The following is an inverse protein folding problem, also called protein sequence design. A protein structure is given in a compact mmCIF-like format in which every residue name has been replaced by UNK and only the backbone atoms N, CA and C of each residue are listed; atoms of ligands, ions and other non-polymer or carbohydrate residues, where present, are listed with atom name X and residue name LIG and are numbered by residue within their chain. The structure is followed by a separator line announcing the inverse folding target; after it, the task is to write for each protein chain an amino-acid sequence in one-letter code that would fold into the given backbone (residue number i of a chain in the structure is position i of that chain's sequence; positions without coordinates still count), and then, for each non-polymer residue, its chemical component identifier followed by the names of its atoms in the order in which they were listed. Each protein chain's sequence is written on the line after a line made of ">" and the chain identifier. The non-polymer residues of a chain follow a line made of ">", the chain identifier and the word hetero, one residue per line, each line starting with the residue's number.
data_IF_311862362846
#
_entry.id   IF_311862362846
#
_cell.length_a   1.000
_cell.length_b   1.000
_cell.length_c   1.000
_cell.angle_alpha   90.00
_cell.angle_beta   90.00
_cell.angle_gamma   90.00
#
_symmetry.space_group_name_H-M   'P 1'
#
loop_
_entity.id
_entity.type
_entity.pdbx_description
1 polymer ?
#
# COMPACT_ATOMS: atom_id res chain seq x y z
N UNK A 1 19.02 6.45 13.68
CA UNK A 1 17.98 6.67 12.76
C UNK A 1 17.55 5.29 11.83
N UNK A 2 18.29 4.39 11.96
CA UNK A 2 17.77 3.32 10.92
C UNK A 2 17.41 1.71 11.77
N UNK A 3 16.96 2.15 13.06
CA UNK A 3 16.14 0.98 13.69
C UNK A 3 14.55 0.64 13.52
N UNK A 4 14.43 1.33 12.63
CA UNK A 4 12.86 2.01 12.83
C UNK A 4 12.44 1.01 11.11
N UNK A 5 12.98 0.43 10.18
CA UNK A 5 12.83 0.24 8.67
C UNK A 5 12.27 -0.93 9.01
N UNK A 6 10.59 -1.12 9.03
CA UNK A 6 10.03 -2.31 9.04
C UNK A 6 9.47 -2.54 7.91
N UNK A 7 10.11 -3.46 6.96
CA UNK A 7 9.55 -3.74 5.65
C UNK A 7 8.22 -4.34 6.00
N UNK A 8 7.33 -3.51 5.94
CA UNK A 8 6.11 -3.75 5.65
C UNK A 8 5.56 -3.61 7.04
N UNK A 9 4.23 -3.04 7.06
CA UNK A 9 3.49 -2.84 8.26
C UNK A 9 2.19 -4.41 8.31
N UNK A 10 2.88 -5.31 8.36
CA UNK A 10 1.97 -6.54 8.65
C UNK A 10 2.09 -6.85 9.97
N UNK A 11 0.55 -7.11 10.32
CA UNK A 11 0.16 -7.62 11.92
C UNK A 11 0.02 -9.25 11.96
N UNK A 12 0.54 -9.55 12.66
CA UNK A 12 0.63 -10.98 12.37
C UNK A 12 -0.55 -11.36 13.80
N UNK A 13 -1.79 -11.67 13.14
CA UNK A 13 -2.93 -12.20 13.13
C UNK A 13 -3.77 -13.17 12.97
N UNK A 14 -4.16 -14.46 13.76
CA UNK A 14 -4.85 -15.22 12.70
C UNK A 14 -6.02 -14.74 12.61
N UNK A 15 -6.84 -14.45 11.36
CA UNK A 15 -8.14 -14.20 11.26
C UNK A 15 -8.33 -14.62 9.73
N UNK A 16 -10.20 -14.43 9.75
CA UNK A 16 -10.48 -14.98 8.30
C UNK A 16 -9.88 -13.97 6.81
N UNK A 17 -9.81 -12.76 7.15
CA UNK A 17 -9.18 -12.05 6.26
C UNK A 17 -7.47 -12.13 6.52
N UNK A 18 -6.82 -12.29 7.23
CA UNK A 18 -5.56 -12.98 6.90
C UNK A 18 -5.48 -14.42 6.21
N UNK A 19 -5.92 -14.91 6.32
CA UNK A 19 -6.14 -16.42 5.22
C UNK A 19 -6.57 -16.08 4.19
N UNK A 20 -7.32 -15.31 3.79
CA UNK A 20 -7.76 -15.41 2.31
C UNK A 20 -6.40 -15.19 1.36
N UNK A 21 -6.70 -15.43 0.04
CA UNK A 21 -5.81 -15.77 -1.15
C UNK A 21 -5.20 -13.61 -1.10
N UNK A 22 -4.39 -14.21 -1.65
CA UNK A 22 -3.80 -12.33 -1.63
C UNK A 22 -4.41 -11.43 -3.10
N UNK A 23 -4.82 -12.48 -4.34
CA UNK A 23 -5.76 -12.42 -5.40
C UNK A 23 -6.51 -11.39 -4.98
N UNK A 24 -7.47 -12.26 -3.83
CA UNK A 24 -9.04 -11.60 -3.19
C UNK A 24 -8.97 -10.25 -2.87
N UNK A 25 -7.58 -10.31 -1.90
CA UNK A 25 -7.49 -8.98 -1.05
C UNK A 25 -7.36 -7.95 -1.88
N UNK A 26 -6.58 -8.00 -2.88
CA UNK A 26 -6.01 -7.27 -4.01
C UNK A 26 -7.25 -6.43 -4.90
N UNK A 27 -7.86 -7.38 -5.28
CA UNK A 27 -9.08 -7.29 -6.14
C UNK A 27 -10.32 -6.91 -5.02
N UNK A 28 -10.52 -6.80 -3.66
CA UNK A 28 -11.41 -6.39 -3.07
C UNK A 28 -10.56 -4.99 -2.88
N UNK A 29 -9.60 -4.49 -2.34
CA UNK A 29 -8.96 -3.14 -2.55
C UNK A 29 -9.33 -2.35 -3.73
N UNK A 30 -9.33 -2.77 -5.06
CA UNK A 30 -9.24 -2.41 -6.46
C UNK A 30 -10.70 -2.29 -6.12
N UNK A 31 -11.78 -3.17 -6.10
CA UNK A 31 -13.17 -2.79 -6.22
C UNK A 31 -13.63 -1.14 -5.51
N UNK A 32 -13.16 -1.55 -4.52
CA UNK A 32 -13.00 -0.56 -2.61
C UNK A 32 -13.14 0.68 -3.36
N UNK A 33 -11.63 0.64 -4.02
CA UNK A 33 -11.19 2.05 -4.38
C UNK A 33 -12.12 2.83 -5.17
N UNK A 34 -12.36 1.61 -6.51
CA UNK A 34 -13.31 2.05 -7.70
C UNK A 34 -14.59 2.65 -7.22
N UNK A 35 -15.34 1.76 -6.37
CA UNK A 35 -16.81 2.27 -5.39
C UNK A 35 -16.69 3.96 -5.47
N UNK A 36 -15.54 3.89 -4.52
CA UNK A 36 -15.46 5.39 -3.28
C UNK A 36 -15.32 6.38 -4.31
N UNK A 37 -14.96 6.31 -5.89
CA UNK A 37 -14.36 7.40 -6.61
C UNK A 37 -16.25 7.75 -7.63
N UNK A 38 -16.30 6.55 -8.16
CA UNK A 38 -17.41 6.44 -8.98
C UNK A 38 -18.89 7.05 -8.31
N UNK A 39 -18.69 7.01 -7.24
CA UNK A 39 -20.40 7.38 -6.74
C UNK A 39 -20.30 8.81 -5.97
N UNK A 40 -21.77 9.46 -5.62
CA UNK A 40 -21.33 11.37 -4.73
C UNK A 40 -22.63 10.68 -3.99
N UNK A 41 -23.33 9.66 -4.12
CA UNK A 41 -24.61 9.78 -3.28
C UNK A 41 -24.24 9.44 -1.70
N UNK A 42 -24.89 9.87 -0.55
CA UNK A 42 -24.49 9.93 1.14
C UNK A 42 -24.88 8.35 0.74
N UNK A 43 -25.58 7.74 0.89
CA UNK A 43 -26.18 6.38 0.56
C UNK A 43 -24.77 5.30 0.48
N UNK A 44 -24.43 5.67 -0.35
CA UNK A 44 -23.10 4.78 -0.72
C UNK A 44 -21.84 4.97 0.06
N UNK A 45 -21.59 5.98 0.60
CA UNK A 45 -20.65 6.87 1.72
C UNK A 45 -21.01 5.40 2.92
N UNK A 46 -22.46 5.75 2.93
CA UNK A 46 -22.62 5.11 4.81
C UNK A 46 -22.44 3.17 4.27
N UNK A 47 -22.90 2.92 3.48
CA UNK A 47 -22.76 1.73 3.11
C UNK A 47 -21.33 0.98 2.99
N UNK A 48 -20.25 1.93 2.17
CA UNK A 48 -18.93 1.58 2.36
C UNK A 48 -18.09 1.61 3.15
N UNK A 49 -18.70 2.38 4.43
CA UNK A 49 -18.16 2.91 5.69
C UNK A 49 -18.48 1.47 6.11
N UNK A 50 -19.73 0.82 6.53
CA UNK A 50 -20.45 -0.07 6.94
C UNK A 50 -19.20 -1.11 6.72
N UNK A 51 -19.35 -1.41 5.20
CA UNK A 51 -18.31 -2.36 4.70
C UNK A 51 -16.92 -2.30 5.68
N UNK A 52 -16.37 -1.40 4.93
CA UNK A 52 -14.98 -0.91 6.45
C UNK A 52 -14.93 -1.31 7.03
N UNK A 53 -15.94 -1.08 8.37
CA UNK A 53 -16.02 -1.24 9.86
C UNK A 53 -16.36 -2.82 9.99
N UNK A 54 -16.98 -3.65 8.96
CA UNK A 54 -17.32 -4.92 9.41
C UNK A 54 -15.87 -5.45 8.64
N UNK A 55 -15.19 -5.04 7.90
CA UNK A 55 -14.01 -5.63 7.34
C UNK A 55 -12.75 -5.51 8.04
N UNK A 56 -12.93 -4.37 8.76
CA UNK A 56 -12.00 -4.49 10.44
C UNK A 56 -11.78 -4.96 11.44
N UNK A 57 -12.96 -5.13 11.61
CA UNK A 57 -13.61 -6.21 12.76
C UNK A 57 -13.28 -7.47 12.58
N UNK A 58 -13.61 -7.70 11.56
CA UNK A 58 -12.90 -9.38 10.98
C UNK A 58 -11.69 -9.55 10.76
N UNK A 59 -10.87 -8.60 10.34
CA UNK A 59 -9.62 -8.47 10.31
C UNK A 59 -8.89 -8.85 11.78
N UNK A 60 -9.08 -8.62 12.73
CA UNK A 60 -8.68 -8.39 13.97
C UNK A 60 -7.50 -7.64 14.24
N UNK A 61 -7.42 -6.64 13.41
CA UNK A 61 -6.40 -5.46 13.25
C UNK A 61 -6.98 -4.44 14.41
N UNK A 62 -6.14 -4.23 15.92
CA UNK A 62 -6.18 -2.78 16.44
C UNK A 62 -6.68 -1.49 15.44
N UNK A 63 -7.47 -1.21 15.61
CA UNK A 63 -7.95 -0.04 15.25
C UNK A 63 -6.98 1.56 15.38
N UNK A 64 -6.23 1.30 16.55
CA UNK A 64 -4.95 2.12 16.78
C UNK A 64 -4.22 1.91 15.80
N UNK A 65 -3.76 0.89 15.20
CA UNK A 65 -2.45 0.80 14.28
C UNK A 65 -2.60 1.14 12.79
N UNK A 66 -4.21 1.15 12.54
CA UNK A 66 -5.38 1.70 10.95
C UNK A 66 -5.10 3.44 10.77
N UNK A 67 -5.44 3.78 12.45
CA UNK A 67 -5.30 4.83 13.18
C UNK A 67 -3.99 6.17 12.68
N UNK A 68 -3.04 5.41 13.00
CA UNK A 68 -1.76 5.74 13.09
C UNK A 68 -1.14 6.55 11.50
N UNK A 69 -1.84 5.39 10.17
CA UNK A 69 -1.91 5.60 8.86
C UNK A 69 -2.25 6.69 8.31
N UNK A 70 -3.63 7.04 9.35
CA UNK A 70 -4.15 8.42 8.90
C UNK A 70 -3.25 10.03 9.46
N UNK A 71 -2.10 9.48 10.90
CA UNK A 71 -1.19 10.69 11.38
C UNK A 71 -0.21 11.14 10.22
N UNK A 72 -0.36 10.28 9.25
CA UNK A 72 0.98 10.53 8.27
C UNK A 72 -0.10 11.40 7.50
N UNK A 73 -0.84 11.58 6.76
CA UNK A 73 -1.81 12.51 6.13
C UNK A 73 -2.79 13.35 6.68
N UNK A 74 -2.61 13.60 7.67
CA UNK A 74 -3.43 14.19 8.67
C UNK A 74 -3.29 15.68 8.08
N UNK A 75 -1.74 16.11 7.65
CA UNK A 75 -1.59 17.86 7.32
C UNK A 75 -2.17 17.65 5.99
N UNK A 76 -1.80 16.54 5.13
CA UNK A 76 -2.63 16.65 3.87
C UNK A 76 -4.39 16.98 3.65
N UNK A 77 -4.37 16.17 4.63
CA UNK A 77 -6.04 16.30 4.35
C UNK A 77 -6.47 17.35 5.15
N UNK A 78 -6.13 17.77 6.09
CA UNK A 78 -6.22 19.17 7.11
C UNK A 78 -5.43 20.66 5.88
N UNK A 79 -4.89 20.38 4.87
CA UNK A 79 -4.47 21.79 4.25
C UNK A 79 -5.84 21.28 3.04
N UNK A 80 -6.20 19.96 2.34
CA UNK A 80 -7.04 20.02 1.29
C UNK A 80 -8.55 20.32 1.63
N UNK A 81 -8.81 20.24 3.02
CA UNK A 81 -9.94 20.30 3.54
C UNK A 81 -10.26 21.98 3.81
N UNK A 82 -9.27 22.69 4.25
CA UNK A 82 -9.03 24.14 4.64
C UNK A 82 -9.05 24.44 2.94
N UNK A 83 -8.35 24.31 1.98
CA UNK A 83 -8.46 24.65 0.54
C UNK A 83 -9.96 24.54 0.16
N UNK A 84 -10.75 23.53 -0.39
CA UNK A 84 -11.98 23.59 -0.45
C UNK A 84 -13.10 24.33 0.51
N UNK A 85 -13.08 24.52 1.65
CA UNK A 85 -13.80 25.20 2.40
C UNK A 85 -13.86 26.80 2.08
N UNK A 86 -12.28 27.16 1.85
CA UNK A 86 -12.39 28.11 1.23
C UNK A 86 -12.65 28.97 -0.50
N UNK A 87 -12.28 28.12 -0.70
CA UNK A 87 -12.44 28.41 -2.52
C UNK A 87 -13.19 27.86 -3.37
N UNK A 88 -14.08 26.94 -2.29
CA UNK A 88 -15.16 26.54 -3.76
C UNK A 88 -16.15 27.53 -3.27
N UNK A 89 -16.85 28.31 -4.44
CA UNK A 89 -18.17 29.28 -4.54
C UNK A 89 -19.11 28.57 -4.15
N UNK A 90 -20.10 29.22 -3.69
CA UNK A 90 -21.34 28.87 -3.42
C UNK A 90 -22.00 29.85 -2.71
N UNK A 91 -23.67 29.66 -2.16
CA UNK A 91 -24.26 30.56 -1.32
C UNK A 91 -23.74 30.26 -0.02
N UNK A 92 -23.27 31.66 0.42
CA UNK A 92 -22.26 32.05 1.80
C UNK A 92 -23.49 31.89 2.74
N UNK A 93 -22.61 30.72 4.27
CA UNK A 93 -23.30 30.48 5.36
C UNK A 93 -22.70 31.11 6.08
N UNK A 94 -21.50 31.54 6.36
CA UNK A 94 -20.88 32.70 6.65
C UNK A 94 -19.74 33.39 6.04
N UNK A 95 -20.02 34.66 6.13
CA UNK A 95 -19.24 35.99 5.67
C UNK A 95 -18.69 36.47 6.89
N UNK A 96 -17.08 36.38 7.16
CA UNK A 96 -16.46 37.08 7.46
C UNK A 96 -15.45 37.85 6.70
N UNK A 97 -15.75 39.23 6.35
CA UNK A 97 -15.12 40.17 5.59
C UNK A 97 -14.09 39.09 4.41
N UNK A 98 -13.28 38.42 4.33
CA UNK A 98 -12.64 38.33 2.99
C UNK A 98 -13.08 36.66 2.41
N UNK A 99 -12.97 36.12 4.18
CA UNK A 99 -13.58 34.63 4.03
C UNK A 99 -15.46 34.73 3.62
N UNK A 100 -15.50 33.90 2.99
CA UNK A 100 -16.68 33.27 2.48
C UNK A 100 -16.80 31.71 2.58
N UNK A 101 -17.30 31.22 3.62
CA UNK A 101 -17.75 29.60 3.54
C UNK A 101 -19.11 29.23 3.14
N UNK A 102 -19.07 28.96 1.87
CA UNK A 102 -20.51 28.43 1.36
C UNK A 102 -20.64 26.85 1.73
N UNK A 103 -21.71 26.91 1.52
CA UNK A 103 -22.54 25.58 1.92
C UNK A 103 -22.52 24.06 0.86
N UNK A 104 -21.91 25.03 0.04
CA UNK A 104 -21.38 23.74 -1.26
C UNK A 104 -20.06 23.03 -0.93
N UNK A 105 -19.00 24.11 -0.04
CA UNK A 105 -17.64 23.95 -0.02
C UNK A 105 -17.90 23.29 1.34
N UNK A 106 -18.73 23.42 2.42
CA UNK A 106 -18.70 22.30 3.78
C UNK A 106 -19.25 21.02 3.35
N UNK A 107 -20.22 21.27 2.36
CA UNK A 107 -20.23 19.55 1.89
C UNK A 107 -19.61 18.91 0.72
N UNK A 108 -19.00 19.58 0.16
CA UNK A 108 -18.10 18.75 -1.14
C UNK A 108 -16.54 18.53 0.34
N UNK A 109 -15.87 19.57 1.27
CA UNK A 109 -15.22 19.09 1.91
C UNK A 109 -15.50 17.80 2.92
N UNK A 110 -16.27 17.65 2.90
CA UNK A 110 -17.31 16.79 4.02
C UNK A 110 -17.20 15.14 2.91
N UNK A 111 -17.39 15.26 2.11
CA UNK A 111 -17.34 13.94 1.34
C UNK A 111 -16.12 14.06 0.61
N UNK A 112 -15.13 15.01 0.23
CA UNK A 112 -13.61 14.56 0.01
C UNK A 112 -12.86 14.27 1.11
N UNK A 113 -12.83 14.71 2.43
CA UNK A 113 -12.16 14.30 3.62
C UNK A 113 -12.62 12.79 3.86
N UNK A 114 -13.92 12.63 4.05
CA UNK A 114 -14.64 11.09 4.54
C UNK A 114 -13.64 10.12 3.56
N UNK A 115 -13.87 10.61 2.01
CA UNK A 115 -13.49 9.51 0.91
C UNK A 115 -11.81 9.37 1.18
N UNK A 116 -11.26 10.68 1.68
CA UNK A 116 -9.94 10.18 1.64
C UNK A 116 -9.59 9.13 2.77
N UNK A 117 -10.32 9.88 4.07
CA UNK A 117 -10.21 8.46 5.46
C UNK A 117 -10.11 7.17 4.82
N UNK A 118 -11.50 6.69 4.27
CA UNK A 118 -11.63 5.54 3.69
C UNK A 118 -10.93 4.85 2.83
N UNK A 119 -9.96 5.66 1.82
CA UNK A 119 -9.35 5.04 1.36
C UNK A 119 -8.36 4.53 2.04
N UNK A 120 -7.75 5.79 2.54
CA UNK A 120 -6.22 5.58 3.61
C UNK A 120 -6.68 4.17 4.45
N UNK A 121 -7.96 4.23 4.82
CA UNK A 121 -8.21 2.91 6.18
C UNK A 121 -8.12 1.75 5.06
N UNK A 122 -9.40 2.14 4.12
CA UNK A 122 -9.12 0.86 3.16
C UNK A 122 -7.68 0.20 2.62
N UNK A 123 -7.35 0.58 1.81
CA UNK A 123 -5.51 0.52 1.26
C UNK A 123 -4.65 0.01 2.64
N UNK A 124 -4.84 0.80 3.88
CA UNK A 124 -3.68 0.27 5.10
C UNK A 124 -4.21 -1.48 5.66
N UNK A 125 -5.31 -1.82 5.31
CA UNK A 125 -6.20 -2.97 5.37
C UNK A 125 -5.17 -4.08 5.10
N UNK A 126 -5.18 -3.76 3.59
CA UNK A 126 -4.04 -4.86 2.70
C UNK A 126 -2.77 -4.80 3.08
N UNK A 127 -2.13 -3.53 3.80
CA UNK A 127 -0.61 -3.44 3.94
C UNK A 127 -0.74 -4.30 5.64
N UNK A 128 -1.76 -4.32 6.41
CA UNK A 128 -1.75 -4.89 7.50
C UNK A 128 -2.10 -6.52 7.65
N UNK A 129 -2.99 -6.71 6.86
CA UNK A 129 -3.56 -8.32 6.49
C UNK A 129 -2.57 -8.64 5.47
N UNK A 130 -1.69 -8.50 4.66
CA UNK A 130 -0.62 -9.42 3.30
C UNK A 130 0.66 -8.94 3.32
N UNK A 131 1.49 -10.13 3.70
CA UNK A 131 2.77 -9.66 3.67
C UNK A 131 3.36 -9.40 1.89
N UNK A 132 4.53 -8.54 1.97
CA UNK A 132 5.15 -7.94 0.93
C UNK A 132 5.44 -9.28 -0.14
N UNK A 133 5.65 -10.52 0.60
CA UNK A 133 6.00 -11.41 -0.61
C UNK A 133 4.75 -11.97 -0.87
N UNK A 134 3.48 -12.36 -0.45
CA UNK A 134 2.29 -12.27 -0.29
C UNK A 134 1.48 -11.57 -1.64
N UNK A 135 2.01 -10.46 -1.47
CA UNK A 135 1.32 -9.49 -2.34
C UNK A 135 1.94 -9.42 -3.93
N UNK A 136 3.71 -9.81 -3.79
CA UNK A 136 4.12 -9.72 -4.88
C UNK A 136 3.29 -11.49 -5.57
N UNK A 137 3.45 -12.71 -4.68
CA UNK A 137 2.78 -13.89 -5.45
C UNK A 137 1.49 -13.36 -5.90
N UNK A 138 0.71 -12.61 -5.24
CA UNK A 138 -0.90 -12.23 -5.78
C UNK A 138 -0.77 -11.73 -7.23
N UNK A 139 0.59 -10.50 -7.11
CA UNK A 139 0.16 -9.82 -8.37
C UNK A 139 1.08 -10.45 -9.73
N UNK A 140 1.70 -11.88 -9.81
CA UNK A 140 2.31 -12.81 -10.61
C UNK A 140 1.09 -13.21 -10.53
N UNK A 141 0.03 -13.74 -10.29
CA UNK A 141 -1.13 -14.58 -10.51
C UNK A 141 -2.12 -13.75 -11.00
N UNK A 142 -2.61 -12.29 -10.84
CA UNK A 142 -3.70 -11.74 -10.94
C UNK A 142 -3.09 -11.12 -12.45
N UNK A 143 -1.52 -10.85 -12.80
CA UNK A 143 -1.48 -9.99 -13.74
C UNK A 143 -1.00 -10.63 -14.83
N UNK A 144 -0.60 -12.00 -14.71
CA UNK A 144 -0.48 -13.01 -15.72
C UNK A 144 -0.92 -12.88 -16.65
N UNK A 145 -2.14 -12.24 -17.29
CA UNK A 145 -2.72 -12.39 -18.78
C UNK A 145 -1.95 -11.02 -19.20
N UNK A 146 -1.24 -10.02 -18.70
CA UNK A 146 -0.21 -9.49 -19.18
C UNK A 146 0.97 -9.60 -20.17
N UNK A 147 1.39 -11.04 -19.68
CA UNK A 147 2.25 -11.83 -20.57
C UNK A 147 1.80 -12.38 -21.94
N UNK A 148 0.77 -12.51 -22.00
CA UNK A 148 -0.12 -12.28 -23.94
C UNK A 148 0.04 -10.69 -24.49
N UNK A 149 0.45 -9.78 -24.20
CA UNK A 149 0.68 -8.19 -24.42
C UNK A 149 2.03 -8.00 -24.22
N UNK A 150 3.31 -9.34 -24.42
CA UNK A 150 5.07 -8.81 -24.39
C UNK A 150 5.09 -8.60 -22.73
N UNK A 151 4.09 -8.23 -21.49
CA UNK A 151 4.81 -7.91 -20.01
C UNK A 151 5.68 -8.79 -19.48
N UNK A 152 6.54 -8.86 -19.07
CA UNK A 152 7.14 -9.88 -18.80
C UNK A 152 7.08 -10.15 -17.11
N UNK A 153 6.17 -10.38 -16.53
CA UNK A 153 5.03 -10.37 -15.13
C UNK A 153 5.93 -11.26 -13.80
N UNK A 154 6.25 -12.33 -15.07
CA UNK A 154 6.95 -13.56 -14.02
C UNK A 154 8.25 -12.81 -13.10
N UNK A 155 9.42 -11.87 -14.57
CA UNK A 155 10.54 -12.02 -14.02
C UNK A 155 10.27 -10.74 -13.38
N UNK A 156 9.37 -9.81 -13.72
CA UNK A 156 8.72 -8.48 -12.61
C UNK A 156 8.99 -9.14 -11.28
N UNK A 157 8.30 -10.23 -10.89
CA UNK A 157 7.76 -10.74 -9.54
C UNK A 157 8.42 -11.73 -9.29
N UNK A 158 9.65 -12.07 -9.74
CA UNK A 158 10.69 -12.73 -9.21
C UNK A 158 11.56 -11.45 -8.88
N UNK A 159 11.82 -10.70 -9.41
CA UNK A 159 12.99 -9.56 -9.05
C UNK A 159 12.21 -9.00 -7.71
N UNK A 160 10.77 -8.97 -7.83
CA UNK A 160 10.73 -8.24 -6.66
C UNK A 160 10.91 -9.06 -5.12
N UNK A 161 11.19 -10.53 -5.48
CA UNK A 161 10.97 -11.78 -4.72
C UNK A 161 11.98 -10.70 -4.18
N UNK A 162 13.05 -11.35 -5.05
CA UNK A 162 14.60 -11.41 -4.49
C UNK A 162 14.82 -9.54 -3.73
N UNK A 163 14.75 -8.94 -4.69
CA UNK A 163 14.54 -7.43 -3.67
C UNK A 163 14.29 -7.53 -2.24
N UNK A 164 12.64 -7.71 -2.33
CA UNK A 164 12.27 -8.25 -0.52
C UNK A 164 13.11 -9.07 0.03
N UNK A 165 13.82 -10.23 -0.11
CA UNK A 165 14.88 -11.00 0.56
C UNK A 165 16.18 -10.24 0.44
N UNK A 166 16.66 -9.68 -0.30
CA UNK A 166 17.49 -8.57 -0.40
C UNK A 166 17.64 -7.21 0.84
N UNK A 167 16.30 -6.83 1.23
CA UNK A 167 16.56 -5.63 2.01
C UNK A 167 17.12 -5.92 3.34
N UNK A 168 16.40 -7.09 3.76
CA UNK A 168 17.00 -7.54 5.28
C UNK A 168 18.71 -7.20 5.04
N UNK A 169 19.08 -7.86 4.30
CA UNK A 169 20.32 -8.18 3.94
C UNK A 169 21.71 -7.33 3.97
N UNK A 170 20.42 -6.13 3.00
CA UNK A 170 21.84 -5.07 2.50
C UNK A 170 21.67 -4.41 3.65
N UNK A 171 20.40 -4.15 4.77
CA UNK A 171 20.11 -3.55 5.76
C UNK A 171 21.31 -3.31 6.77
N UNK A 172 21.32 -4.84 7.27
CA UNK A 172 22.48 -5.95 8.10
C UNK A 172 23.81 -5.48 7.59
N UNK A 173 24.11 -5.12 6.47
CA UNK A 173 25.65 -5.26 5.95
C UNK A 173 26.00 -3.38 5.79
N UNK A 174 24.70 -2.59 5.53
CA UNK A 174 24.67 -1.19 5.92
C UNK A 174 24.98 -0.62 7.07
N UNK A 175 24.61 -1.30 8.32
CA UNK A 175 25.00 -0.83 9.44
C UNK A 175 26.25 -1.89 10.08
N UNK A 176 26.76 -3.03 9.57
CA UNK A 176 28.40 -3.25 9.41
C UNK A 176 29.14 -2.11 9.06
N UNK A 177 28.63 -1.38 7.60
CA UNK A 177 29.39 -0.10 6.92
C UNK A 177 29.87 1.05 7.66
N UNK A 178 28.71 0.79 8.26
CA UNK A 178 28.27 2.32 9.13
C UNK A 178 29.14 2.25 10.39
N UNK A 179 28.92 1.12 11.15
CA UNK A 179 30.15 1.11 12.20
C UNK A 179 31.54 1.19 11.82
N UNK A 180 31.65 0.36 10.95
CA UNK A 180 33.13 0.60 10.55
C UNK A 180 33.80 2.00 10.05
N UNK A 181 32.36 2.71 9.60
CA UNK A 181 33.49 3.81 8.99
C UNK A 181 33.45 4.76 10.08
N UNK A 182 32.12 4.63 10.97
CA UNK A 182 32.43 5.73 12.82
C UNK A 182 33.90 5.41 12.77
N UNK A 183 34.04 4.16 13.31
CA UNK A 183 35.33 4.07 13.97
C UNK A 183 36.58 4.35 13.48
N UNK A 184 36.59 4.57 11.48
CA UNK A 184 37.70 5.60 11.10
C UNK A 184 37.40 7.01 11.05
N UNK A 185 36.60 7.19 12.38
CA UNK A 185 36.52 8.79 12.53
C UNK A 185 35.26 9.67 11.37
N UNK A 186 34.81 9.31 10.56
CA UNK A 186 33.41 9.90 9.80
C UNK A 186 32.80 9.75 10.84
N UNK A 187 31.77 10.81 10.81
CA UNK A 187 30.72 11.86 11.24
C UNK A 187 29.75 11.92 10.54
N UNK A 188 28.65 11.23 10.73
CA UNK A 188 27.29 11.21 9.47
C UNK A 188 26.56 12.16 9.93
N UNK A 189 26.61 12.89 11.56
CA UNK A 189 25.45 13.56 11.80
C UNK A 189 25.69 15.49 11.51
N UNK A 190 27.26 15.25 11.91
CA UNK A 190 27.35 17.00 12.03
C UNK A 190 27.52 17.34 10.58
N UNK A 191 27.50 18.86 10.49
CA UNK A 191 27.84 19.69 9.37
C UNK A 191 26.64 19.83 8.28
N UNK A 192 27.05 20.52 7.37
CA UNK A 192 26.10 21.28 6.22
C UNK A 192 25.76 19.87 5.59
N UNK A 193 24.53 20.36 4.81
CA UNK A 193 23.96 19.36 3.85
C UNK A 193 24.81 18.64 2.89
N UNK A 194 25.97 19.68 2.28
CA UNK A 194 27.16 19.12 1.23
C UNK A 194 27.82 17.88 1.90
N UNK A 195 28.57 18.66 3.26
CA UNK A 195 29.23 17.70 4.14
C UNK A 195 28.37 16.65 4.36
N UNK A 196 27.15 16.17 4.52
CA UNK A 196 27.18 14.96 5.27
C UNK A 196 26.43 13.95 3.71
N UNK A 197 26.14 15.04 2.72
CA UNK A 197 25.88 14.21 1.21
C UNK A 197 27.60 13.59 0.85
N UNK A 198 28.69 14.11 0.86
CA UNK A 198 29.86 13.99 0.61
C UNK A 198 30.76 12.46 2.07
N UNK A 199 30.00 12.53 2.92
CA UNK A 199 30.02 11.87 3.88
C UNK A 199 29.46 10.16 4.07
N UNK A 200 28.52 10.34 3.46
CA UNK A 200 27.54 9.21 2.66
C UNK A 200 28.38 7.90 1.60
N UNK A 201 29.27 8.74 1.20
CA UNK A 201 29.83 8.10 -0.54
C UNK A 201 30.86 7.19 0.40
N UNK A 202 31.24 7.20 1.46
CA UNK A 202 32.09 6.07 2.01
C UNK A 202 31.25 4.71 2.19
N UNK A 203 29.82 5.18 2.62
CA UNK A 203 29.19 3.47 2.67
C UNK A 203 28.40 3.35 1.42
N UNK A 204 28.06 4.34 0.59
CA UNK A 204 26.93 4.07 -0.59
C UNK A 204 28.58 2.82 -1.53
N UNK A 205 29.54 3.63 -1.76
CA UNK A 205 30.24 2.71 -2.51
C UNK A 205 30.45 1.20 -2.13
N UNK A 206 31.10 0.81 -0.68
CA UNK A 206 31.04 -0.57 -0.32
C UNK A 206 30.22 -1.44 -0.62
N UNK A 207 28.76 -0.45 0.24
CA UNK A 207 27.75 -1.39 -0.36
C UNK A 207 27.17 -1.73 -1.40
N UNK A 208 27.49 -0.72 -2.70
CA UNK A 208 26.85 -1.03 -3.84
C UNK A 208 27.98 -2.32 -4.21
N UNK A 209 29.31 -2.09 -4.08
CA UNK A 209 30.43 -3.21 -4.79
C UNK A 209 29.60 -5.05 -3.84
N UNK A 210 28.82 -4.49 -2.41
CA UNK A 210 28.35 -5.75 -1.78
C UNK A 210 27.51 -6.35 -2.62
N UNK A 211 26.16 -5.79 -3.26
CA UNK A 211 25.25 -5.87 -3.67
C UNK A 211 25.31 -6.19 -5.15
N UNK A 212 26.50 -5.99 -5.88
CA UNK A 212 27.19 -6.06 -7.10
C UNK A 212 27.32 -8.03 -6.76
N UNK A 213 28.18 -8.19 -6.12
CA UNK A 213 29.00 -9.66 -5.57
C UNK A 213 27.79 -10.12 -5.36
N UNK A 214 27.12 -9.99 -4.47
CA UNK A 214 25.52 -10.64 -3.98
C UNK A 214 24.74 -11.17 -5.53
N UNK A 215 24.71 -10.20 -5.99
CA UNK A 215 23.74 -10.61 -7.29
C UNK A 215 24.19 -11.50 -8.27
N UNK A 216 25.90 -11.57 -8.45
CA UNK A 216 26.63 -12.36 -9.18
C UNK A 216 26.51 -13.66 -8.53
N UNK A 217 26.43 -13.58 -7.53
CA UNK A 217 26.58 -15.37 -6.55
C UNK A 217 25.25 -15.93 -6.61
N UNK A 218 24.29 -15.40 -7.01
CA UNK A 218 22.75 -15.44 -6.56
C UNK A 218 23.07 -15.83 -8.34
N UNK A 219 23.05 -15.26 -9.40
CA UNK A 219 23.03 -15.65 -10.83
C UNK A 219 23.53 -17.13 -10.96
N UNK A 220 24.93 -16.81 -10.23
CA UNK A 220 25.91 -18.07 -10.38
C UNK A 220 25.31 -19.83 -9.97
N UNK A 221 24.55 -19.30 -8.92
CA UNK A 221 23.58 -20.60 -7.98
C UNK A 221 22.22 -20.47 -8.66
N UNK A 222 22.14 -19.45 -9.58
CA UNK A 222 20.47 -19.88 -10.26
C UNK A 222 21.08 -20.80 -11.63
N UNK A 223 22.43 -20.19 -12.41
CA UNK A 223 22.77 -21.29 -13.33
C UNK A 223 23.06 -22.89 -12.91
N UNK A 224 23.58 -22.85 -11.80
CA UNK A 224 23.96 -24.10 -11.35
C UNK A 224 22.39 -25.18 -10.91
N UNK A 225 21.75 -24.23 -10.80
CA UNK A 225 20.31 -25.20 -10.30
C UNK A 225 19.33 -25.37 -11.63
N UNK A 226 19.73 -24.95 -13.07
CA UNK A 226 19.39 -24.87 -14.62
C UNK A 226 17.94 -23.70 -14.30
N UNK A 227 18.13 -22.87 -13.98
CA UNK A 227 17.15 -22.05 -14.12
C UNK A 227 17.31 -21.02 -15.64
N UNK A 228 16.35 -21.55 -16.57
CA UNK A 228 15.86 -20.71 -17.79
C UNK A 228 15.10 -20.02 -17.81
N UNK A 229 14.67 -19.25 -17.20
CA UNK A 229 13.19 -18.28 -16.87
C UNK A 229 12.46 -18.74 -16.20
N UNK A 230 11.07 -18.24 -16.69
CA UNK A 230 9.43 -18.64 -16.64
C UNK A 230 8.61 -19.77 -16.73
N UNK A 231 9.06 -20.06 -17.89
CA UNK A 231 8.38 -20.81 -18.87
C UNK A 231 8.50 -22.62 -18.21
N UNK A 232 7.75 -23.26 -17.58
CA UNK A 232 7.37 -24.52 -17.48
C UNK A 232 7.89 -24.48 -15.72
N UNK A 233 7.77 -23.23 -15.04
CA UNK A 233 8.70 -23.44 -13.45
C UNK A 233 7.22 -23.72 -12.97
N UNK A 234 7.46 -24.39 -11.65
CA UNK A 234 6.14 -24.76 -10.24
C UNK A 234 7.00 -23.70 -9.40
N UNK A 235 5.53 -23.72 -8.50
CA UNK A 235 6.36 -23.24 -7.43
C UNK A 235 6.22 -23.86 -6.22
N UNK A 236 6.90 -24.20 -5.21
CA UNK A 236 6.42 -24.79 -3.97
C UNK A 236 5.29 -24.99 -2.99
N UNK A 237 4.88 -23.55 -3.13
CA UNK A 237 3.68 -23.14 -2.30
C UNK A 237 2.62 -22.53 -3.56
N UNK A 238 2.10 -22.99 -3.98
CA UNK A 238 1.17 -22.66 -5.24
C UNK A 238 0.16 -21.85 -4.86
N UNK A 239 0.04 -20.45 -4.74
CA UNK A 239 -1.56 -20.14 -4.59
C UNK A 239 -2.92 -21.04 -4.97
N UNK A 240 -3.78 -21.62 -4.10
CA UNK A 240 -4.45 -22.30 -4.52
C UNK A 240 -5.75 -21.19 -3.98
N UNK A 241 -6.96 -21.75 -5.07
CA UNK A 241 -8.46 -20.87 -4.04
C UNK A 241 -9.01 -22.02 -3.39
N UNK A 242 -9.85 -21.25 -2.02
CA UNK A 242 -10.22 -22.24 -1.32
C UNK A 242 -12.05 -21.36 -1.16
N UNK A 243 -12.35 -22.25 -0.40
CA UNK A 243 -14.05 -21.90 -0.21
C UNK A 243 -14.55 -20.71 -0.22
N UNK A 244 -13.66 -20.46 1.34
CA UNK A 244 -13.60 -18.88 1.59
C UNK A 244 -13.34 -18.10 1.01
N UNK A 245 -12.72 -18.12 -0.06
CA UNK A 245 -12.35 -17.17 -0.98
C UNK A 245 -13.20 -16.97 -1.98
N UNK A 246 -13.57 -18.27 -2.40
CA UNK A 246 -14.87 -18.22 -3.08
C UNK A 246 -16.16 -17.17 -2.69
N UNK A 247 -16.39 -17.80 -1.47
CA UNK A 247 -17.55 -16.67 -0.34
C UNK A 247 -16.98 -15.14 -0.34
N UNK A 248 -15.75 -14.93 -0.43
CA UNK A 248 -15.34 -13.51 -0.38
C UNK A 248 -15.42 -13.10 -1.47
N UNK A 249 -15.01 -13.39 -2.68
CA UNK A 249 -15.64 -13.22 -4.09
C UNK A 249 -17.23 -12.56 -3.95
N UNK A 250 -18.10 -13.62 -3.63
CA UNK A 250 -19.24 -13.76 -4.01
C UNK A 250 -19.71 -12.12 -2.94
N UNK A 251 -19.10 -12.12 -1.51
CA UNK A 251 -19.38 -11.02 -0.59
C UNK A 251 -19.08 -9.43 -1.68
N UNK A 252 -17.76 -9.74 -2.14
CA UNK A 252 -17.17 -8.80 -2.93
C UNK A 252 -18.45 -7.93 -4.47
N UNK A 253 -18.99 -9.01 -4.48
CA UNK A 253 -19.69 -8.78 -5.62
C UNK A 253 -21.08 -8.21 -5.48
N UNK A 254 -21.96 -8.90 -4.31
CA UNK A 254 -22.88 -8.24 -3.58
C UNK A 254 -22.60 -7.15 -3.34
N UNK A 255 -21.65 -6.54 -2.53
CA UNK A 255 -21.13 -5.45 -2.11
C UNK A 255 -20.70 -4.55 -3.35
N UNK A 256 -20.21 -4.71 -4.43
CA UNK A 256 -20.73 -4.09 -6.10
C UNK A 256 -22.47 -3.59 -6.36
N UNK A 257 -22.51 -4.97 -6.56
CA UNK A 257 -24.17 -4.70 -7.04
C UNK A 257 -25.12 -3.91 -6.20
N UNK A 258 -25.13 -3.73 -4.73
CA UNK A 258 -25.65 -3.33 -3.67
C UNK A 258 -24.86 -1.73 -3.97
N UNK A 259 -23.54 -1.10 -4.39
CA UNK A 259 -23.16 -0.14 -4.62
C UNK A 259 -23.87 0.70 -5.49
N UNK A 260 -24.21 -0.38 -6.90
CA UNK A 260 -24.34 0.05 -8.23
C UNK A 260 -25.80 0.58 -8.04
N UNK A 261 -26.34 -0.27 -7.21
CA UNK A 261 -27.82 -0.05 -6.98
C UNK A 261 -28.55 1.28 -6.21
N UNK A 262 -27.63 1.93 -5.08
CA UNK A 262 -27.90 2.40 -4.86
C UNK A 262 -27.87 3.67 -5.25
N UNK A 263 -26.52 4.13 -6.71
CA UNK A 263 -26.15 4.60 -7.23
C UNK A 263 -26.98 5.40 -7.85
N UNK A 264 -27.96 4.21 -8.58
CA UNK A 264 -28.97 4.64 -9.76
C UNK A 264 -30.44 5.25 -9.13
N UNK A 265 -30.24 4.48 -7.84
CA UNK A 265 -31.74 4.49 -7.14
C UNK A 265 -31.90 6.03 -6.19
N UNK A 266 -30.85 6.33 -6.08
CA UNK A 266 -30.40 7.57 -4.90
C UNK A 266 -30.82 8.85 -5.53
N UNK A 267 -31.99 9.70 -5.21
CA UNK A 267 -32.63 10.70 -5.53
C UNK A 267 -31.69 12.11 -5.56
N UNK A 268 -30.81 12.13 -5.04
CA UNK A 268 -29.31 12.58 -4.86
C UNK A 268 -28.39 12.53 -5.90
N UNK A 269 -28.58 13.15 -6.97
CA UNK A 269 -27.55 13.29 -8.24
C UNK A 269 -26.76 14.86 -7.63
#
# INVERSE_FOLDING_TARGET
>A
MLKDITIGQYYKEDSLIHRLDPRVKLFAVLIYVITLFMHKAPATYVMSLLFLIITIKISKVPVKYILRGLKAIAVILLFSVMINMLFIPGKPVIQFWIISISAEGIRTTIYLGSRLIMLVLGTSLLTFTTTPNELTDGLDKSLGFLNKVGVPVHEIAMMMSIALRFIPILTEELQKIMKAQTARGIDFESGGLLKRVKSMVPIIVPLFVAAIRRANDLAMAMESRCYHGGVGRTKLKPLKYEKRDKIAYIVLFVFLAVMIYLSFFSPWR
#
